data_IF_686242703077
#
_entry.id   IF_686242703077
#
_cell.length_a   1.000
_cell.length_b   1.000
_cell.length_c   1.000
_cell.angle_alpha   90.00
_cell.angle_beta   90.00
_cell.angle_gamma   90.00
#
_symmetry.space_group_name_H-M   'P 1'
#
loop_
_entity.id
_entity.type
_entity.pdbx_description
1 polymer ?
#
# COMPACT_ATOMS: atom_id res chain seq x y z
N UNK A 1 35.47 1.65 18.19
CA UNK A 1 34.18 1.70 16.77
C UNK A 1 35.00 2.40 15.48
N UNK A 2 35.03 1.39 14.74
CA UNK A 2 35.13 2.54 13.49
C UNK A 2 34.05 3.10 12.77
N UNK A 3 34.45 4.31 12.79
CA UNK A 3 33.46 5.41 12.05
C UNK A 3 33.07 4.73 10.57
N UNK A 4 31.77 4.23 10.41
CA UNK A 4 31.25 3.78 9.23
C UNK A 4 31.06 5.09 8.76
N UNK A 5 31.43 5.15 6.77
CA UNK A 5 31.09 5.79 5.72
C UNK A 5 29.54 5.91 5.32
N UNK A 6 29.17 7.31 5.13
CA UNK A 6 27.89 7.56 5.06
C UNK A 6 27.21 6.15 3.75
N UNK A 7 27.96 5.14 3.03
CA UNK A 7 27.47 3.85 2.03
C UNK A 7 27.43 2.95 3.09
N UNK A 8 28.21 2.72 3.75
CA UNK A 8 28.12 1.42 4.61
C UNK A 8 26.91 1.77 5.60
N UNK A 9 26.71 2.98 5.95
CA UNK A 9 25.29 3.49 6.31
C UNK A 9 24.27 2.87 6.01
N UNK A 10 24.23 3.66 4.72
CA UNK A 10 22.99 3.37 3.88
C UNK A 10 22.75 1.63 3.72
N UNK A 11 23.86 0.91 3.24
CA UNK A 11 23.75 -0.80 3.07
C UNK A 11 23.56 -1.69 3.98
N UNK A 12 23.50 -0.64 5.67
CA UNK A 12 23.59 -1.40 7.07
C UNK A 12 21.85 -1.23 7.14
N UNK A 13 21.24 0.24 7.13
CA UNK A 13 19.68 0.18 6.88
C UNK A 13 19.16 -0.26 6.01
N UNK A 14 19.48 -0.56 4.72
CA UNK A 14 18.87 -1.71 3.92
C UNK A 14 18.80 -2.88 4.31
N UNK A 15 19.73 -3.46 4.53
CA UNK A 15 19.65 -4.75 5.24
C UNK A 15 18.87 -5.20 6.51
N UNK A 16 19.01 -4.00 7.54
CA UNK A 16 18.34 -3.97 8.39
C UNK A 16 16.58 -4.23 8.35
N UNK A 17 15.98 -3.49 7.40
CA UNK A 17 14.70 -3.75 6.73
C UNK A 17 14.50 -4.55 5.74
N UNK A 18 15.46 -5.48 4.92
CA UNK A 18 15.46 -6.60 4.58
C UNK A 18 15.40 -7.97 5.31
N UNK A 19 15.84 -7.80 6.59
CA UNK A 19 16.20 -8.65 8.01
C UNK A 19 14.44 -8.51 8.57
N UNK A 20 13.82 -7.36 8.59
CA UNK A 20 12.68 -7.11 9.30
C UNK A 20 11.69 -7.57 8.27
N UNK A 21 11.59 -7.77 6.79
CA UNK A 21 10.84 -8.57 5.93
C UNK A 21 10.90 -9.64 5.73
N UNK A 22 12.39 -10.53 6.12
CA UNK A 22 12.23 -11.86 6.45
C UNK A 22 11.54 -12.11 7.46
N UNK A 23 11.95 -11.30 8.33
CA UNK A 23 10.92 -12.21 9.66
C UNK A 23 9.50 -12.08 9.83
N UNK A 24 8.71 -11.26 9.28
CA UNK A 24 7.60 -10.97 8.46
C UNK A 24 7.23 -12.17 7.70
N UNK A 25 7.84 -12.15 6.61
CA UNK A 25 7.68 -13.75 5.91
C UNK A 25 7.71 -15.20 6.53
N UNK A 26 8.77 -15.46 7.89
CA UNK A 26 9.01 -16.50 7.89
C UNK A 26 8.16 -17.20 9.58
N UNK A 27 7.02 -15.76 9.61
CA UNK A 27 6.07 -15.63 11.16
C UNK A 27 7.36 -15.43 12.20
N UNK A 28 7.98 -14.83 12.00
CA UNK A 28 9.45 -14.87 13.09
C UNK A 28 9.44 -13.55 13.83
N UNK A 29 7.95 -12.82 13.92
CA UNK A 29 8.39 -11.76 14.28
C UNK A 29 8.53 -11.29 15.71
N UNK A 30 8.77 -12.11 16.74
CA UNK A 30 9.15 -11.74 18.03
C UNK A 30 10.97 -11.69 18.28
N UNK A 31 11.70 -12.77 17.16
CA UNK A 31 12.89 -11.88 16.61
C UNK A 31 13.77 -10.98 15.84
N UNK A 32 12.51 -9.98 15.42
CA UNK A 32 12.75 -8.84 14.71
C UNK A 32 12.72 -8.08 15.90
N UNK A 33 12.68 -8.05 16.73
CA UNK A 33 12.69 -6.75 18.33
C UNK A 33 14.24 -5.98 17.93
N UNK A 34 15.10 -6.56 17.63
CA UNK A 34 16.60 -6.03 18.40
C UNK A 34 16.78 -5.44 16.67
N UNK A 35 16.21 -6.03 15.17
CA UNK A 35 16.44 -5.53 13.75
C UNK A 35 15.10 -4.22 13.97
N UNK A 36 14.44 -3.79 14.47
CA UNK A 36 13.34 -2.86 14.21
C UNK A 36 13.75 -1.28 15.52
N UNK A 37 14.72 -2.01 16.16
CA UNK A 37 14.70 -1.15 17.03
C UNK A 37 16.65 -0.06 16.66
N UNK A 38 17.21 -1.39 15.69
CA UNK A 38 18.50 -0.85 15.41
C UNK A 38 18.32 -0.02 14.16
N UNK A 39 17.21 -0.37 12.95
CA UNK A 39 16.87 0.31 12.04
C UNK A 39 16.43 1.59 12.60
N UNK A 40 15.59 2.08 13.52
CA UNK A 40 15.43 3.48 13.63
C UNK A 40 16.57 3.74 14.48
N UNK A 41 17.25 3.67 15.20
CA UNK A 41 18.46 4.46 15.40
C UNK A 41 19.94 4.76 14.44
N UNK A 42 19.81 3.56 13.36
CA UNK A 42 21.10 3.53 12.16
C UNK A 42 20.02 4.66 11.05
N UNK A 43 18.83 4.99 10.86
CA UNK A 43 18.50 5.73 10.38
C UNK A 43 18.27 7.41 10.67
N UNK A 44 17.98 7.44 12.03
CA UNK A 44 18.75 8.74 12.41
C UNK A 44 20.43 9.24 12.23
N UNK A 45 20.93 7.94 12.47
CA UNK A 45 22.36 8.64 12.32
C UNK A 45 22.76 8.57 11.42
N UNK A 46 21.92 8.03 10.33
CA UNK A 46 22.35 8.46 8.36
C UNK A 46 21.94 9.42 8.29
N UNK A 47 20.44 9.72 8.68
CA UNK A 47 19.64 11.27 8.39
C UNK A 47 21.12 12.36 9.00
N UNK A 48 21.88 12.39 9.99
CA UNK A 48 22.69 13.23 10.61
C UNK A 48 24.02 13.33 9.49
N UNK A 49 24.44 12.17 9.60
CA UNK A 49 25.72 12.05 8.36
C UNK A 49 25.22 12.65 6.93
N UNK A 50 24.19 12.46 6.57
CA UNK A 50 23.77 13.17 5.19
C UNK A 50 23.61 14.38 5.17
N UNK A 51 22.72 14.81 6.36
CA UNK A 51 22.58 16.50 6.77
C UNK A 51 23.83 17.18 6.65
N UNK A 52 25.02 16.88 7.05
CA UNK A 52 26.25 17.47 7.23
C UNK A 52 26.85 17.14 5.63
N UNK A 53 27.40 16.14 5.61
CA UNK A 53 28.34 15.91 4.24
C UNK A 53 27.72 15.82 2.85
N UNK A 54 25.92 15.28 2.76
CA UNK A 54 25.51 15.13 1.32
C UNK A 54 23.94 15.10 1.49
N UNK A 55 23.31 16.36 1.60
CA UNK A 55 21.77 16.67 1.81
C UNK A 55 21.06 16.53 0.60
N UNK A 56 21.91 16.48 -0.73
CA UNK A 56 21.23 16.03 -1.55
C UNK A 56 20.92 14.81 -1.93
N UNK A 57 21.28 13.52 -0.99
CA UNK A 57 21.02 12.42 -0.79
C UNK A 57 19.72 12.00 0.03
N UNK A 58 19.58 13.20 1.23
CA UNK A 58 18.40 12.76 1.84
C UNK A 58 16.59 12.32 0.99
N UNK A 59 16.59 12.90 -0.26
CA UNK A 59 15.93 12.42 -1.24
C UNK A 59 15.61 11.48 -1.68
N UNK A 60 16.58 10.99 -1.82
CA UNK A 60 17.05 9.33 -2.32
C UNK A 60 16.82 8.17 -1.14
N UNK A 61 16.65 8.60 0.12
CA UNK A 61 16.48 7.77 1.28
C UNK A 61 15.13 7.42 1.09
N UNK A 62 14.53 6.15 1.28
CA UNK A 62 13.10 5.66 1.62
C UNK A 62 12.98 6.69 2.84
N UNK A 63 11.16 6.53 2.39
CA UNK A 63 11.04 7.56 3.66
C UNK A 63 10.72 7.43 4.85
N UNK A 64 10.54 7.90 5.72
CA UNK A 64 10.35 7.45 7.43
C UNK A 64 9.40 6.29 7.98
N UNK A 65 7.98 7.02 7.31
CA UNK A 65 7.06 6.60 7.26
C UNK A 65 7.41 4.95 6.74
N UNK A 66 7.90 4.30 6.26
CA UNK A 66 7.69 2.93 5.90
C UNK A 66 8.23 2.05 6.57
N UNK A 67 9.27 2.76 7.79
CA UNK A 67 10.03 1.82 8.97
C UNK A 67 9.14 1.23 9.74
N UNK A 68 8.66 3.03 9.95
CA UNK A 68 6.96 2.64 11.16
C UNK A 68 5.76 1.57 10.55
N UNK A 69 5.71 1.95 9.53
CA UNK A 69 5.10 0.58 8.99
C UNK A 69 5.81 -0.63 9.53
N UNK A 70 6.42 -0.83 9.03
CA UNK A 70 7.34 -2.08 9.09
C UNK A 70 7.05 -2.67 10.54
N UNK A 71 8.13 -1.46 11.18
CA UNK A 71 8.03 -1.72 12.76
C UNK A 71 6.28 -2.03 13.47
N UNK A 72 5.60 -1.22 12.75
CA UNK A 72 4.03 -1.42 13.47
C UNK A 72 3.55 -3.28 13.19
N UNK A 73 3.79 -3.09 11.43
CA UNK A 73 2.85 -4.92 11.38
C UNK A 73 4.16 -5.92 12.46
N UNK A 74 5.28 -5.72 12.55
CA UNK A 74 6.20 -6.77 13.28
C UNK A 74 5.64 -6.71 14.33
N UNK A 75 5.36 -5.71 15.26
CA UNK A 75 4.60 -5.39 16.12
C UNK A 75 3.38 -5.98 16.88
N UNK A 76 2.56 -6.01 15.91
CA UNK A 76 1.17 -6.52 15.84
C UNK A 76 1.49 -8.50 15.87
N UNK A 77 2.10 -8.79 14.96
CA UNK A 77 2.74 -10.39 14.63
C UNK A 77 3.25 -10.68 15.74
N UNK A 78 3.86 -10.19 16.32
CA UNK A 78 4.95 -10.43 18.04
C UNK A 78 3.62 -10.42 19.52
N UNK A 79 2.27 -9.33 19.41
CA UNK A 79 1.51 -9.27 20.24
C UNK A 79 1.88 -8.17 20.96
N UNK A 80 2.57 -7.44 20.56
CA UNK A 80 3.11 -6.29 21.20
C UNK A 80 2.21 -5.02 20.54
N UNK A 81 0.55 -5.18 20.97
CA UNK A 81 -0.11 -4.00 21.27
C UNK A 81 0.19 -2.87 21.32
N UNK A 82 0.59 -2.12 22.01
CA UNK A 82 1.07 -0.72 22.36
C UNK A 82 1.92 -0.14 21.60
N UNK A 83 3.03 -0.85 20.94
CA UNK A 83 4.17 -0.59 20.15
C UNK A 83 3.91 -0.28 18.87
N UNK A 84 2.97 -1.34 18.66
CA UNK A 84 2.41 -1.21 17.18
C UNK A 84 0.82 -0.10 17.25
N UNK A 85 0.47 0.02 18.40
CA UNK A 85 -0.81 0.97 18.19
C UNK A 85 0.23 2.40 17.80
N UNK A 86 1.72 2.67 18.41
CA UNK A 86 2.34 3.90 18.59
C UNK A 86 3.05 4.38 16.97
N UNK A 87 3.33 3.01 16.56
CA UNK A 87 4.35 2.86 15.00
C UNK A 87 3.36 3.08 13.49
N UNK A 88 1.88 2.81 13.95
CA UNK A 88 0.89 2.92 12.91
C UNK A 88 0.67 4.21 13.25
N UNK A 89 0.35 4.91 13.74
CA UNK A 89 -0.23 6.38 14.71
C UNK A 89 1.06 7.55 14.05
N UNK A 90 2.24 6.92 14.15
CA UNK A 90 3.78 7.56 14.13
C UNK A 90 3.66 7.41 12.05
N UNK A 91 3.66 6.64 11.60
CA UNK A 91 2.98 6.31 10.15
C UNK A 91 2.55 7.28 9.82
N UNK A 92 1.48 7.63 10.00
CA UNK A 92 -0.08 8.59 9.88
C UNK A 92 0.14 9.33 9.93
N UNK A 93 1.45 10.10 11.06
CA UNK A 93 1.46 11.71 11.18
C UNK A 93 2.59 11.66 10.18
N UNK A 94 3.54 10.68 9.50
CA UNK A 94 4.68 11.09 8.59
C UNK A 94 3.58 10.94 7.17
N UNK A 95 3.26 10.47 7.04
CA UNK A 95 1.69 10.45 5.77
C UNK A 95 0.76 9.81 6.50
N UNK A 96 -0.42 11.24 5.93
CA UNK A 96 -1.57 11.13 6.38
C UNK A 96 -2.08 10.05 4.71
N UNK A 97 -3.47 9.33 4.74
CA UNK A 97 -4.05 8.50 3.76
C UNK A 97 -3.45 7.67 3.37
N UNK A 98 -2.24 7.55 3.86
CA UNK A 98 -1.05 5.96 3.73
C UNK A 98 -2.28 4.49 3.70
N UNK A 99 -2.47 4.45 2.93
CA UNK A 99 -3.25 2.75 2.35
C UNK A 99 -3.04 1.51 3.01
N UNK A 100 -1.55 1.57 2.41
CA UNK A 100 -1.06 0.22 3.06
C UNK A 100 -0.88 0.09 4.59
N UNK A 101 -0.66 1.36 5.33
CA UNK A 101 -0.28 1.20 6.86
C UNK A 101 -1.89 1.41 7.24
N UNK A 102 -2.94 1.93 6.69
CA UNK A 102 -4.32 1.67 7.20
C UNK A 102 -4.86 0.33 7.19
N UNK A 103 -5.02 -0.69 5.94
CA UNK A 103 -5.25 -1.81 5.97
C UNK A 103 -4.27 -2.88 6.90
N UNK A 104 -3.18 -2.56 7.17
CA UNK A 104 -2.29 -3.38 7.91
C UNK A 104 -2.62 -2.87 9.57
N UNK A 105 -3.05 -1.76 9.93
CA UNK A 105 -3.60 -1.39 11.16
C UNK A 105 -5.00 -2.43 11.35
N UNK A 106 -5.63 -2.61 10.54
CA UNK A 106 -7.07 -3.09 10.59
C UNK A 106 -6.91 -4.15 10.54
N UNK A 107 -6.23 -5.04 9.59
CA UNK A 107 -6.35 -6.25 9.37
C UNK A 107 -5.04 -7.22 10.53
N UNK A 108 -4.33 -6.61 11.42
CA UNK A 108 -3.56 -6.97 12.38
C UNK A 108 -4.15 -5.94 13.79
N UNK A 109 -4.86 -5.46 13.68
CA UNK A 109 -5.03 -4.78 15.23
C UNK A 109 -6.35 -4.10 14.98
N UNK A 110 -7.29 -4.75 14.73
CA UNK A 110 -8.89 -3.84 14.39
C UNK A 110 -9.30 -3.07 15.83
N UNK A 111 -9.60 -1.83 15.61
CA UNK A 111 -10.38 -1.54 16.70
C UNK A 111 -10.93 -0.14 15.33
N UNK A 112 -11.47 0.56 16.19
CA UNK A 112 -12.85 2.36 16.22
C UNK A 112 -11.60 2.73 15.25
N UNK A 113 -10.34 3.53 16.04
CA UNK A 113 -9.37 4.36 15.32
C UNK A 113 -8.81 3.56 13.93
N UNK A 114 -8.67 2.41 13.73
CA UNK A 114 -8.13 1.99 12.70
C UNK A 114 -9.00 1.83 11.32
N UNK A 115 -10.01 1.57 12.14
CA UNK A 115 -11.39 1.00 10.79
C UNK A 115 -11.60 2.87 10.00
N UNK A 116 -11.71 3.80 11.07
CA UNK A 116 -11.88 5.37 10.81
C UNK A 116 -10.91 6.31 10.04
N UNK A 117 -9.29 5.60 10.01
CA UNK A 117 -8.53 5.97 8.97
C UNK A 117 -8.27 5.49 7.73
N UNK A 118 -9.21 3.97 8.08
CA UNK A 118 -9.15 3.52 6.87
C UNK A 118 -10.24 3.84 5.67
N UNK A 119 -11.77 4.21 6.11
CA UNK A 119 -12.29 5.13 5.73
C UNK A 119 -11.90 6.32 5.24
N UNK A 120 -11.44 6.78 6.07
CA UNK A 120 -10.73 8.31 5.56
C UNK A 120 -9.41 8.26 4.31
N UNK A 121 -8.59 6.96 4.52
CA UNK A 121 -7.64 6.95 3.86
C UNK A 121 -8.49 6.82 2.12
N UNK A 122 -9.37 5.69 2.07
CA UNK A 122 -9.95 5.12 1.12
C UNK A 122 -10.80 6.78 0.51
N UNK A 123 -11.47 7.49 1.03
CA UNK A 123 -11.90 8.78 0.56
C UNK A 123 -11.08 9.77 0.09
N UNK A 124 -9.51 10.00 0.69
CA UNK A 124 -8.61 10.92 0.09
C UNK A 124 -7.99 9.94 -0.58
N UNK A 125 -8.11 8.90 -1.05
CA UNK A 125 -7.52 7.93 -2.43
C UNK A 125 -8.08 8.74 -3.59
N UNK A 126 -9.11 9.08 -3.68
CA UNK A 126 -10.07 9.17 -5.04
C UNK A 126 -10.53 7.81 -5.44
N UNK A 127 -11.05 8.23 -6.73
CA UNK A 127 -11.96 7.06 -7.43
C UNK A 127 -10.72 5.60 -7.96
N UNK A 128 -11.40 4.73 -8.01
CA UNK A 128 -11.13 3.36 -8.88
C UNK A 128 -10.24 3.41 -10.04
N UNK A 129 -8.41 3.06 -10.36
CA UNK A 129 -8.40 4.03 -11.34
C UNK A 129 -7.94 2.34 -11.90
N UNK A 130 -7.70 1.82 -13.46
CA UNK A 130 -7.90 0.28 -13.71
C UNK A 130 -5.65 0.73 -14.08
N UNK A 131 -5.11 0.21 -13.65
CA UNK A 131 -3.50 0.54 -14.05
C UNK A 131 -2.75 -0.90 -14.64
N UNK A 132 -2.48 -0.57 -15.78
CA UNK A 132 -1.52 -1.90 -16.38
C UNK A 132 -2.33 -3.60 -15.77
N UNK A 133 -3.91 -3.23 -15.84
CA UNK A 133 -4.38 -4.41 -15.97
C UNK A 133 -5.15 -4.79 -14.04
N UNK A 134 -4.74 -3.66 -13.67
CA UNK A 134 -5.02 -4.21 -12.18
C UNK A 134 -5.52 -2.68 -11.26
N UNK A 135 -6.75 -3.40 -10.60
CA UNK A 135 -7.72 -2.00 -10.14
C UNK A 135 -6.76 -1.40 -8.81
N UNK A 136 -7.14 -0.86 -8.66
CA UNK A 136 -6.03 -0.04 -7.53
C UNK A 136 -6.59 1.52 -7.20
N UNK A 137 -6.69 2.36 -5.77
CA UNK A 137 -6.54 3.24 -5.74
C UNK A 137 -5.18 4.10 -5.57
N UNK A 138 -5.19 5.26 -6.06
CA UNK A 138 -3.82 6.12 -6.30
C UNK A 138 -4.18 7.24 -5.23
N UNK A 139 -3.80 7.47 -4.22
CA UNK A 139 -3.61 8.60 -2.91
C UNK A 139 -2.51 8.87 -3.52
N UNK A 140 -2.46 10.86 -3.24
CA UNK A 140 -1.93 11.74 -3.28
C UNK A 140 -0.44 11.27 -2.52
N UNK A 141 0.94 11.67 -3.00
CA UNK A 141 1.56 11.22 -1.62
C UNK A 141 2.05 10.53 -1.43
N UNK A 142 1.41 8.93 -1.45
CA UNK A 142 1.67 7.74 -1.21
C UNK A 142 1.31 6.85 -2.12
N UNK A 143 1.89 5.60 -1.58
CA UNK A 143 1.83 4.29 -2.69
C UNK A 143 0.25 4.03 -3.16
N UNK A 144 0.38 3.33 -4.36
CA UNK A 144 -1.36 2.93 -4.64
C UNK A 144 -1.31 1.59 -4.12
N UNK A 145 -2.79 1.44 -3.55
CA UNK A 145 -3.41 0.26 -3.22
C UNK A 145 -3.86 -0.73 -3.72
N UNK A 146 -4.10 -2.05 -3.92
CA UNK A 146 -4.78 -2.94 -4.91
C UNK A 146 -6.10 -2.65 -4.11
N UNK A 147 -7.18 -2.57 -5.26
CA UNK A 147 -8.78 -2.36 -4.64
C UNK A 147 -9.27 -3.66 -3.44
N UNK A 148 -8.63 -4.84 -4.06
CA UNK A 148 -9.17 -6.68 -3.49
C UNK A 148 -8.89 -6.37 -2.01
N UNK A 149 -7.54 -6.00 -1.69
CA UNK A 149 -6.78 -5.78 0.13
C UNK A 149 -7.48 -4.54 0.77
N UNK A 150 -8.14 -3.61 -0.25
CA UNK A 150 -8.56 -2.17 0.30
C UNK A 150 -10.39 -3.15 1.01
N UNK A 151 -10.92 -3.91 0.29
CA UNK A 151 -12.30 -4.56 -0.16
C UNK A 151 -12.00 -5.57 1.10
N UNK A 152 -11.26 -6.11 1.40
CA UNK A 152 -10.70 -7.49 2.39
C UNK A 152 -10.40 -6.57 3.83
N UNK A 153 -10.08 -5.18 3.24
CA UNK A 153 -9.58 -4.63 5.16
C UNK A 153 -11.08 -4.12 5.31
N UNK A 154 -11.82 -3.28 4.87
CA UNK A 154 -12.99 -3.08 4.48
C UNK A 154 -14.28 -3.69 5.39
N UNK A 155 -13.82 -4.80 4.67
CA UNK A 155 -14.82 -6.21 5.26
C UNK A 155 -14.79 -6.58 6.38
N UNK A 156 -13.20 -7.07 6.72
CA UNK A 156 -12.79 -7.29 8.18
C UNK A 156 -13.25 -6.41 9.26
N UNK A 157 -12.68 -5.01 8.91
CA UNK A 157 -13.55 -3.92 10.38
C UNK A 157 -14.60 -4.08 10.07
N UNK A 158 -15.67 -4.27 9.03
CA UNK A 158 -17.20 -4.01 9.60
C UNK A 158 -17.63 -5.56 10.15
N UNK A 159 -17.11 -6.65 9.73
CA UNK A 159 -17.22 -7.62 10.83
C UNK A 159 -16.80 -7.49 12.32
N UNK A 160 -15.25 -7.06 12.33
CA UNK A 160 -15.20 -6.73 13.43
C UNK A 160 -15.35 -5.85 14.80
N UNK A 161 -16.49 -4.99 13.56
CA UNK A 161 -16.81 -3.88 14.37
C UNK A 161 -18.32 -3.20 13.73
N UNK A 162 -18.96 -3.98 14.50
CA UNK A 162 -20.54 -3.54 13.53
C UNK A 162 -21.25 -2.30 13.93
N UNK A 163 -20.40 -1.48 14.98
CA UNK A 163 -20.66 0.17 14.60
C UNK A 163 -20.24 1.04 13.40
N UNK A 164 -19.11 -0.02 12.71
CA UNK A 164 -18.81 0.90 11.32
C UNK A 164 -19.47 -0.28 10.27
N UNK A 165 -19.87 -1.12 10.35
CA UNK A 165 -20.48 -2.36 9.46
C UNK A 165 -21.10 -1.49 8.03
N UNK A 166 -22.34 -0.30 8.63
CA UNK A 166 -22.82 -0.06 7.34
C UNK A 166 -21.79 1.11 6.48
N UNK A 167 -21.30 1.62 7.24
CA UNK A 167 -19.81 2.77 6.48
C UNK A 167 -19.22 1.71 5.60
N UNK A 168 -18.74 0.50 6.45
CA UNK A 168 -17.58 -0.46 5.89
C UNK A 168 -18.57 -0.68 4.16
N UNK A 169 -19.44 -1.30 4.23
CA UNK A 169 -20.49 -1.81 3.31
C UNK A 169 -20.74 -1.05 2.87
N UNK A 170 -21.61 0.38 2.73
CA UNK A 170 -21.37 1.52 2.11
C UNK A 170 -20.25 2.04 0.99
N UNK A 171 -19.06 2.00 1.83
CA UNK A 171 -17.87 2.13 0.94
C UNK A 171 -17.41 1.03 -0.26
N UNK A 172 -17.48 -0.04 -0.04
CA UNK A 172 -17.27 -1.67 -0.51
C UNK A 172 -18.25 -1.70 -1.60
N UNK A 173 -19.82 -1.59 -1.32
CA UNK A 173 -20.36 -1.37 -2.62
C UNK A 173 -20.02 -0.07 -3.61
N UNK A 174 -19.65 1.50 -3.24
CA UNK A 174 -19.35 2.07 -4.03
C UNK A 174 -17.82 1.73 -4.76
N UNK A 175 -17.09 1.03 -4.30
CA UNK A 175 -15.74 0.71 -5.12
C UNK A 175 -15.69 -0.44 -5.74
N UNK A 176 -17.02 -1.45 -5.58
CA UNK A 176 -17.55 -2.76 -6.41
C UNK A 176 -18.34 -1.45 -7.33
N UNK A 177 -19.00 -1.12 -7.63
CA UNK A 177 -19.68 -0.19 -8.33
C UNK A 177 -18.77 0.70 -9.64
N UNK A 178 -17.77 1.21 -9.21
CA UNK A 178 -16.72 2.06 -9.82
C UNK A 178 -16.04 0.48 -10.90
N UNK A 179 -15.30 -0.31 -10.08
CA UNK A 179 -14.90 -0.97 -10.87
C UNK A 179 -15.64 -2.01 -11.75
N UNK A 180 -17.37 -1.79 -11.22
CA UNK A 180 -18.02 -2.61 -12.65
C UNK A 180 -18.32 -1.54 -13.69
N UNK A 181 -18.06 -0.22 -13.45
CA UNK A 181 -18.21 0.76 -14.63
C UNK A 181 -16.87 1.05 -15.27
N UNK A 182 -16.22 0.96 -14.74
CA UNK A 182 -14.86 0.38 -15.61
C UNK A 182 -14.73 -0.48 -16.49
N UNK A 183 -14.60 -1.85 -15.81
CA UNK A 183 -14.76 -3.27 -16.58
C UNK A 183 -15.92 -3.14 -18.09
N UNK A 184 -17.37 -2.51 -17.68
CA UNK A 184 -18.85 -2.09 -18.78
C UNK A 184 -18.17 -1.08 -19.83
N UNK A 185 -17.16 -0.02 -19.04
CA UNK A 185 -16.61 0.66 -20.32
C UNK A 185 -15.55 0.13 -21.12
N UNK A 186 -14.79 -0.69 -20.87
CA UNK A 186 -13.56 -1.45 -21.66
C UNK A 186 -14.12 -2.41 -22.06
N UNK A 187 -15.49 -2.97 -21.82
CA UNK A 187 -16.00 -4.27 -22.63
C UNK A 187 -16.60 -3.63 -24.02
N UNK A 188 -17.30 -2.29 -23.83
CA UNK A 188 -17.95 -1.62 -24.89
C UNK A 188 -16.83 -0.46 -25.89
N UNK A 189 -15.70 -0.42 -25.45
CA UNK A 189 -14.85 0.24 -26.23
C UNK A 189 -14.27 -1.35 -27.28
N UNK A 190 -14.28 -2.34 -26.82
CA UNK A 190 -13.57 -3.29 -27.37
C UNK A 190 -14.73 -4.08 -28.47
N UNK A 191 -15.94 -4.08 -27.69
CA UNK A 191 -17.01 -4.23 -28.98
C UNK A 191 -16.58 -3.63 -30.12
N UNK A 192 -16.54 -2.46 -29.59
CA UNK A 192 -16.48 -1.04 -31.15
C UNK A 192 -15.50 -1.56 -31.83
N UNK A 193 -14.32 -1.48 -31.49
CA UNK A 193 -13.03 -2.06 -32.16
C UNK A 193 -13.03 -3.56 -32.47
N UNK A 194 -14.09 -4.42 -32.31
CA UNK A 194 -14.17 -5.32 -32.99
C UNK A 194 -15.32 -5.50 -34.37
N UNK A 195 -16.36 -4.42 -33.81
CA UNK A 195 -17.16 -4.27 -35.03
C UNK A 195 -16.21 -3.32 -36.30
N UNK A 196 -15.20 -2.35 -35.79
CA UNK A 196 -14.93 -1.95 -36.30
C UNK A 196 -13.75 -2.56 -37.58
N UNK A 197 -13.15 -3.92 -37.20
CA UNK A 197 -12.28 -4.71 -37.48
C UNK A 197 -13.45 -5.91 -38.30
N UNK A 198 -14.36 -6.01 -38.31
CA UNK A 198 -15.37 -6.98 -38.83
C UNK A 198 -15.80 -6.03 -39.80
N UNK A 199 -16.03 -4.21 -40.09
CA UNK A 199 -16.48 -3.90 -41.10
C UNK A 199 -15.01 -3.72 -42.05
N UNK A 200 -14.13 -3.82 -41.64
CA UNK A 200 -12.67 -4.30 -42.54
C UNK A 200 -12.58 -5.35 -43.15
N UNK A 201 -13.15 -6.39 -43.21
CA UNK A 201 -12.94 -7.13 -43.96
C UNK A 201 -13.82 -7.36 -45.37
N UNK A 202 -12.84 -6.84 -45.85
CA UNK A 202 -13.06 -6.91 -48.02
C UNK A 202 -14.02 -8.06 -48.42
N UNK A 203 -15.27 -8.09 -48.47
CA UNK A 203 -16.27 -8.61 -49.39
C UNK A 203 -15.64 -9.01 -50.78
N UNK A 204 -14.73 -10.04 -50.82
CA UNK A 204 -14.27 -10.19 -52.01
C UNK A 204 -15.48 -11.10 -52.83
N UNK A 205 -16.14 -10.00 -53.34
CA UNK A 205 -16.92 -10.58 -54.94
C UNK A 205 -16.11 -10.94 -55.65
N UNK A 206 -15.33 -12.28 -55.75
CA UNK A 206 -14.99 -12.87 -56.65
C UNK A 206 -15.83 -12.85 -57.95
N UNK A 207 -16.23 -12.00 -59.13
CA UNK A 207 -17.04 -12.20 -60.10
C UNK A 207 -16.18 -13.39 -60.85
N UNK A 208 -16.92 -14.39 -60.98
CA UNK A 208 -16.35 -15.37 -61.65
C UNK A 208 -16.51 -14.76 -63.20
N UNK A 209 -15.14 -14.99 -63.75
CA UNK A 209 -14.53 -13.95 -65.19
C UNK A 209 -14.84 -16.09 -65.57
N UNK A 210 -16.30 -15.97 -66.59
CA UNK A 210 -16.50 -17.45 -67.05
C UNK A 210 -15.45 -17.58 -68.57
#
# INVERSE_FOLDING_TARGET
NKKRDAQQQIFLLKGLRLMCDVYMLRDKAEQSMTSIKRMHRERKSLVKILEKNAPAMLASMQPEHEDHLRAGRLYALAGKVGAAKKSFAKCETLAPGHLAAAIAAVHLLPNKKHVDRLLASVNSAGAVILSSGIFQLSPEDTPSANLDDVINALTMGGQQLPSHGQQCNATIQHLTDQRTAITKGEQAANERLQSALDNLKPKHDYYQYG
#
